data_IF_871496642155
#
_entry.id   IF_871496642155
#
_cell.length_a   1.000
_cell.length_b   1.000
_cell.length_c   1.000
_cell.angle_alpha   90.00
_cell.angle_beta   90.00
_cell.angle_gamma   90.00
#
_symmetry.space_group_name_H-M   'P 1'
#
loop_
_entity.id
_entity.type
_entity.pdbx_description
1 polymer ?
#
# COMPACT_ATOMS: atom_id res chain seq x y z
N UNK A 1 -13.38 6.90 -5.33
CA UNK A 1 -12.01 7.87 -4.77
C UNK A 1 -10.72 7.99 -5.75
N UNK A 2 -10.55 6.64 -5.61
CA UNK A 2 -8.84 6.39 -6.51
C UNK A 2 -9.22 6.06 -7.92
N UNK A 3 -10.50 5.42 -8.54
CA UNK A 3 -10.13 4.60 -9.73
C UNK A 3 -9.46 3.79 -9.90
N UNK A 4 -8.80 2.88 -9.09
CA UNK A 4 -8.14 1.71 -9.63
C UNK A 4 -9.28 1.17 -10.38
N UNK A 5 -8.52 0.18 -11.49
CA UNK A 5 -9.33 -0.45 -12.57
C UNK A 5 -10.09 -1.52 -11.87
N UNK A 6 -11.46 -1.87 -12.67
CA UNK A 6 -12.25 -3.62 -12.27
C UNK A 6 -11.28 -3.94 -12.07
N UNK A 7 -10.31 -3.96 -13.44
CA UNK A 7 -9.73 -5.12 -13.90
C UNK A 7 -8.39 -5.69 -13.10
N UNK A 8 -7.67 -4.56 -12.92
CA UNK A 8 -6.81 -4.55 -11.73
C UNK A 8 -7.35 -5.76 -10.34
N UNK A 9 -8.43 -4.88 -9.61
CA UNK A 9 -9.12 -5.46 -8.69
C UNK A 9 -9.42 -7.23 -9.09
N UNK A 10 -9.86 -7.36 -10.48
CA UNK A 10 -10.27 -8.53 -11.07
C UNK A 10 -9.14 -9.91 -10.79
N UNK A 11 -8.48 -9.56 -11.45
CA UNK A 11 -6.52 -9.76 -11.79
C UNK A 11 -6.26 -10.38 -10.44
N UNK A 12 -5.72 -9.46 -9.59
CA UNK A 12 -4.95 -9.18 -8.55
C UNK A 12 -5.27 -9.32 -6.75
N UNK A 13 -6.94 -8.87 -6.71
CA UNK A 13 -7.56 -8.67 -5.54
C UNK A 13 -7.14 -6.79 -5.23
N UNK A 14 -7.83 -6.78 -4.63
CA UNK A 14 -7.44 -5.49 -3.71
C UNK A 14 -6.08 -5.66 -2.83
N UNK A 15 -5.90 -6.70 -1.98
CA UNK A 15 -4.74 -7.02 -1.48
C UNK A 15 -3.32 -7.57 -2.46
N UNK A 16 -2.91 -6.75 -3.35
CA UNK A 16 -1.61 -6.97 -3.61
C UNK A 16 -0.95 -5.74 -3.92
N UNK A 17 0.43 -6.17 -4.40
CA UNK A 17 1.00 -4.66 -4.98
C UNK A 17 0.49 -4.09 -6.16
N UNK A 18 0.13 -4.71 -7.05
CA UNK A 18 -0.52 -4.23 -8.54
C UNK A 18 -1.53 -2.99 -8.01
N UNK A 19 -2.57 -3.39 -6.46
CA UNK A 19 -3.51 -2.64 -5.85
C UNK A 19 -2.81 -1.50 -5.58
N UNK A 20 -1.91 -1.66 -4.43
CA UNK A 20 -1.19 -0.24 -3.96
C UNK A 20 -0.31 0.33 -4.63
N UNK A 21 0.10 -0.17 -5.84
CA UNK A 21 0.98 0.84 -6.85
C UNK A 21 0.05 1.88 -6.81
N UNK A 22 -1.24 1.25 -7.71
CA UNK A 22 -2.41 2.17 -8.47
C UNK A 22 -2.94 2.88 -7.43
N UNK A 23 -2.78 2.41 -6.27
CA UNK A 23 -3.42 3.76 -5.20
C UNK A 23 -3.25 5.06 -4.55
N UNK A 24 -1.41 4.23 -4.92
CA UNK A 24 -0.10 5.42 -4.39
C UNK A 24 -0.38 6.33 -5.58
N UNK A 25 -0.14 5.83 -7.24
CA UNK A 25 -0.24 6.75 -8.13
C UNK A 25 -1.21 7.68 -8.57
N UNK A 26 -2.86 7.10 -8.23
CA UNK A 26 -3.41 7.75 -8.42
C UNK A 26 -3.94 8.99 -7.37
N UNK A 27 -3.71 8.12 -5.95
CA UNK A 27 -3.89 9.23 -5.26
C UNK A 27 -3.17 10.52 -5.31
N UNK A 28 -1.69 10.71 -5.53
CA UNK A 28 -1.33 11.36 -6.08
C UNK A 28 -0.91 12.62 -7.69
N UNK A 29 -1.76 11.77 -8.24
CA UNK A 29 -1.97 13.05 -9.79
C UNK A 29 -3.55 13.15 -9.83
N UNK A 30 -4.31 12.98 -8.77
CA UNK A 30 -5.52 13.38 -8.19
C UNK A 30 -5.36 14.73 -7.20
N UNK A 31 -5.03 14.18 -6.37
CA UNK A 31 -4.19 15.51 -5.68
C UNK A 31 -2.84 16.42 -5.90
N UNK A 32 -2.51 16.15 -6.91
CA UNK A 32 -1.35 17.10 -7.69
C UNK A 32 0.10 17.52 -6.43
N UNK A 33 0.00 16.34 -5.63
CA UNK A 33 1.22 16.03 -4.76
C UNK A 33 2.38 15.56 -4.99
N UNK A 34 3.55 16.03 -5.08
CA UNK A 34 4.39 15.18 -4.89
C UNK A 34 4.59 13.67 -5.15
N UNK A 35 4.70 13.66 -3.47
CA UNK A 35 4.22 12.50 -2.96
C UNK A 35 2.95 11.56 -3.00
N UNK A 36 2.44 10.17 -3.21
CA UNK A 36 1.57 9.73 -3.35
C UNK A 36 1.92 8.29 -2.08
N UNK A 37 0.88 8.10 -1.39
CA UNK A 37 1.30 6.97 -0.45
C UNK A 37 0.08 5.88 0.01
N UNK A 38 -0.17 4.86 0.05
CA UNK A 38 -0.74 4.05 -0.15
C UNK A 38 -0.77 2.71 0.81
N UNK A 39 -1.41 2.34 1.56
CA UNK A 39 -1.77 0.41 1.74
C UNK A 39 -2.53 -0.34 1.57
N UNK A 40 -2.68 -1.35 1.93
CA UNK A 40 -3.66 -2.54 1.35
C UNK A 40 -3.22 -3.86 1.89
N UNK A 41 -4.54 -3.89 3.18
CA UNK A 41 -4.03 -5.26 3.50
C UNK A 41 -5.07 -6.18 4.33
N UNK A 42 -4.83 -7.37 5.37
CA UNK A 42 -5.79 -8.05 6.35
C UNK A 42 -4.96 -7.49 7.14
N UNK A 43 -5.62 -6.65 8.48
CA UNK A 43 -5.33 -5.93 9.74
C UNK A 43 -5.76 -7.31 10.11
N UNK A 44 -6.95 -7.94 10.18
CA UNK A 44 -7.55 -8.81 11.17
C UNK A 44 -8.44 -8.40 11.92
N UNK A 45 -9.18 -9.32 12.76
CA UNK A 45 -9.08 -10.32 13.11
C UNK A 45 -9.51 -11.80 11.68
N UNK A 46 -10.62 -11.24 11.04
CA UNK A 46 -11.19 -12.10 9.59
C UNK A 46 -10.39 -10.92 8.34
N UNK A 47 -11.04 -11.74 7.20
CA UNK A 47 -10.55 -11.44 6.01
C UNK A 47 -9.69 -12.49 5.54
N UNK A 48 -8.79 -12.98 6.45
CA UNK A 48 -7.52 -14.08 5.45
C UNK A 48 -8.43 -14.93 4.70
N UNK A 49 -7.33 -15.33 4.19
CA UNK A 49 -7.64 -16.42 2.83
C UNK A 49 -6.18 -17.86 3.00
N UNK A 50 -5.73 -18.62 2.71
CA UNK A 50 -5.03 -19.39 2.38
C UNK A 50 -3.76 -18.56 2.11
N UNK A 51 -4.00 -18.35 0.90
CA UNK A 51 -2.99 -17.33 0.21
C UNK A 51 -2.80 -15.76 0.64
N UNK A 52 -3.55 -15.50 1.62
CA UNK A 52 -3.44 -14.00 2.35
C UNK A 52 -3.78 -14.11 3.54
N UNK A 53 -2.85 -13.92 4.42
CA UNK A 53 -2.81 -14.50 6.08
C UNK A 53 -3.31 -13.38 6.42
N UNK A 54 -4.37 -12.99 7.85
CA UNK A 54 -3.89 -11.28 8.75
C UNK A 54 -2.50 -11.38 8.70
N UNK A 55 -2.17 -10.13 8.75
CA UNK A 55 -1.29 -9.34 8.70
C UNK A 55 -0.27 -8.87 7.62
N UNK A 56 -0.88 -9.44 6.32
CA UNK A 56 -0.49 -9.15 5.21
C UNK A 56 -0.94 -7.67 4.73
N UNK A 57 0.66 -7.38 4.66
CA UNK A 57 0.18 -5.91 3.83
C UNK A 57 0.87 -5.43 2.74
N UNK A 58 0.43 -4.19 1.59
CA UNK A 58 1.17 -4.23 0.68
C UNK A 58 0.92 -2.44 1.36
N UNK A 59 2.76 -1.68 0.92
CA UNK A 59 2.35 -0.47 1.16
C UNK A 59 3.42 0.00 -0.04
N UNK A 60 2.96 1.52 -0.40
CA UNK A 60 3.06 1.60 -1.64
C UNK A 60 3.48 3.11 -1.39
N UNK A 61 4.54 3.95 -1.57
CA UNK A 61 4.80 5.13 -2.17
C UNK A 61 4.89 5.37 -3.82
N UNK A 62 4.57 6.81 -4.25
CA UNK A 62 4.90 7.09 -5.90
C UNK A 62 5.15 8.93 -5.87
N UNK A 63 6.03 8.93 -6.56
CA UNK A 63 6.84 10.30 -6.97
C UNK A 63 6.53 10.14 -8.51
N UNK A 64 6.98 11.87 -8.94
CA UNK A 64 6.94 11.86 -10.65
C UNK A 64 8.01 10.96 -11.20
N UNK A 65 8.73 10.09 -10.69
CA UNK A 65 9.72 9.13 -11.08
C UNK A 65 9.18 7.39 -10.91
N UNK A 66 8.07 7.20 -10.53
CA UNK A 66 7.10 6.57 -10.68
C UNK A 66 6.64 5.42 -9.24
N UNK A 67 6.69 4.29 -8.79
CA UNK A 67 5.87 3.82 -7.41
C UNK A 67 7.48 2.89 -6.80
N UNK A 68 7.46 2.95 -5.80
CA UNK A 68 7.59 1.41 -5.18
C UNK A 68 6.50 1.00 -4.11
N UNK A 69 6.63 -0.30 -3.99
CA UNK A 69 5.61 -1.26 -3.24
C UNK A 69 6.63 -2.10 -1.91
N UNK A 70 6.06 -2.79 -0.92
CA UNK A 70 7.00 -3.79 -0.29
C UNK A 70 5.79 -4.48 0.44
N UNK A 71 6.21 -5.39 0.23
CA UNK A 71 5.43 -6.62 0.85
C UNK A 71 5.56 -6.81 2.32
N UNK A 72 4.58 -6.90 3.72
CA UNK A 72 5.00 -7.10 4.69
C UNK A 72 3.79 -8.05 5.28
N UNK A 73 4.79 -9.18 6.37
CA UNK A 73 3.96 -9.87 7.19
C UNK A 73 4.14 -9.42 8.69
N UNK A 74 2.84 -8.59 9.01
CA UNK A 74 3.01 -8.54 10.67
C UNK A 74 2.04 -9.77 11.45
N UNK A 75 2.94 -9.85 12.34
CA UNK A 75 2.18 -10.99 13.70
C UNK A 75 1.32 -10.50 14.99
N UNK A 76 0.98 -9.32 15.03
CA UNK A 76 0.22 -8.49 15.69
C UNK A 76 -1.30 -8.64 15.75
N UNK A 77 -1.90 -8.10 16.75
CA UNK A 77 -3.57 -7.87 16.33
C UNK A 77 -3.78 -6.69 15.35
N UNK A 78 -5.10 -6.35 15.53
CA UNK A 78 -5.88 -5.32 14.28
C UNK A 78 -4.84 -4.04 14.84
N UNK A 79 -5.22 -3.52 15.73
CA UNK A 79 -4.72 -2.55 15.53
C UNK A 79 -2.67 -2.21 15.62
N UNK A 80 -2.03 -3.17 16.44
CA UNK A 80 -0.84 -3.54 15.78
C UNK A 80 -0.75 -3.69 14.46
N UNK A 81 -0.94 -4.41 13.56
CA UNK A 81 -0.59 -4.45 12.42
C UNK A 81 -0.94 -3.12 11.34
N UNK A 82 -2.41 -2.32 11.93
CA UNK A 82 -2.15 -1.15 11.08
C UNK A 82 -1.43 0.09 11.65
N UNK A 83 -0.50 -0.19 12.57
CA UNK A 83 0.15 1.11 13.23
C UNK A 83 1.64 0.80 12.82
N UNK A 84 2.17 -0.51 12.37
CA UNK A 84 3.33 -1.12 11.49
C UNK A 84 2.95 -0.67 10.06
N UNK A 85 1.87 -0.93 9.37
CA UNK A 85 1.89 -0.51 8.33
C UNK A 85 2.01 0.96 7.80
N UNK A 86 1.21 1.82 8.97
CA UNK A 86 1.31 3.14 9.08
C UNK A 86 2.90 3.43 9.08
N UNK A 87 3.56 3.36 10.23
CA UNK A 87 5.07 3.02 10.44
C UNK A 87 5.73 3.10 8.55
N UNK A 88 5.94 1.68 8.26
CA UNK A 88 6.35 1.63 6.77
C UNK A 88 6.00 2.50 6.03
N UNK A 89 4.57 2.96 5.25
CA UNK A 89 4.25 3.63 4.43
C UNK A 89 5.10 5.34 4.81
N UNK A 90 5.20 5.80 6.22
CA UNK A 90 6.02 6.90 6.33
C UNK A 90 7.72 6.67 6.20
N UNK A 91 8.21 5.02 6.42
CA UNK A 91 9.27 5.11 6.19
C UNK A 91 9.72 4.97 4.55
N UNK A 92 8.90 4.37 3.59
CA UNK A 92 8.97 4.28 2.60
C UNK A 92 8.98 5.86 1.71
N UNK A 93 8.16 6.27 2.45
CA UNK A 93 8.32 7.94 1.63
C UNK A 93 9.00 8.57 1.70
N UNK A 94 9.79 8.59 3.24
CA UNK A 94 11.25 9.41 3.45
C UNK A 94 12.26 8.74 2.15
N UNK A 95 12.01 7.58 2.35
CA UNK A 95 13.24 7.10 1.79
C UNK A 95 13.31 7.37 0.15
N UNK A 96 12.03 7.42 -0.49
CA UNK A 96 11.49 8.33 -2.05
C UNK A 96 12.00 9.64 -1.56
N UNK A 97 11.76 10.50 -0.95
CA UNK A 97 12.26 11.95 -1.04
C UNK A 97 13.83 12.29 -0.91
N UNK A 98 14.15 11.06 0.30
CA UNK A 98 15.99 11.53 0.37
C UNK A 98 16.44 11.08 -1.06
N UNK A 99 15.86 10.05 -1.78
CA UNK A 99 16.50 9.84 -3.29
C UNK A 99 16.18 10.84 -4.35
N UNK A 100 15.23 11.77 -3.82
CA UNK A 100 14.95 12.75 -4.79
C UNK A 100 15.63 13.91 -4.68
N UNK A 101 16.15 14.18 -3.92
CA UNK A 101 17.02 15.28 -3.06
C UNK A 101 18.68 15.21 -3.71
#
# INVERSE_FOLDING_TARGET
LLGVSAELLASFGAVSAEAAAAMAEAVRERTGADLGVATTGIAGPGGATEAKPVGLAYVAAATAAGSRVREYRWSGDRTQNRESSARAALQLALELVKRNS
#
